data_IF_380786566465
#
_entry.id   IF_380786566465
#
_cell.length_a   1.000
_cell.length_b   1.000
_cell.length_c   1.000
_cell.angle_alpha   90.00
_cell.angle_beta   90.00
_cell.angle_gamma   90.00
#
_symmetry.space_group_name_H-M   'P 1'
#
loop_
_entity.id
_entity.type
_entity.pdbx_description
1 polymer ?
#
# COMPACT_ATOMS: atom_id res chain seq x y z
N UNK A 1 -20.36 11.64 -19.99
CA UNK A 1 -18.69 11.11 -20.59
C UNK A 1 -19.55 9.19 -21.15
N UNK A 2 -18.93 8.54 -22.35
CA UNK A 2 -18.73 7.67 -22.43
C UNK A 2 -18.26 6.67 -21.62
N UNK A 3 -18.91 4.76 -21.34
CA UNK A 3 -18.67 3.92 -20.52
C UNK A 3 -17.23 3.22 -20.58
N UNK A 4 -16.42 3.73 -21.78
CA UNK A 4 -15.25 3.36 -22.19
C UNK A 4 -14.28 4.61 -21.97
N UNK A 5 -14.52 5.62 -22.17
CA UNK A 5 -13.90 7.03 -21.80
C UNK A 5 -13.70 6.90 -20.13
N UNK A 6 -14.75 6.33 -19.43
CA UNK A 6 -14.50 6.09 -17.55
C UNK A 6 -13.94 5.11 -17.43
N UNK A 7 -13.67 4.35 -18.14
CA UNK A 7 -13.06 2.83 -17.73
C UNK A 7 -11.63 3.14 -18.05
N UNK A 8 -10.96 4.04 -19.36
CA UNK A 8 -9.69 4.38 -19.85
C UNK A 8 -9.63 4.98 -18.16
N UNK A 9 -10.17 5.98 -17.96
CA UNK A 9 -9.21 7.08 -16.97
C UNK A 9 -8.99 6.21 -15.61
N UNK A 10 -10.27 5.15 -15.64
CA UNK A 10 -9.95 4.52 -14.14
C UNK A 10 -8.58 3.74 -14.13
N UNK A 11 -8.38 3.39 -15.13
CA UNK A 11 -6.99 2.64 -15.51
C UNK A 11 -5.79 3.50 -15.91
N UNK A 12 -5.13 4.81 -16.23
CA UNK A 12 -5.03 5.30 -16.27
C UNK A 12 -4.44 6.33 -14.61
N UNK A 13 -5.65 6.49 -14.13
CA UNK A 13 -5.25 6.56 -12.65
C UNK A 13 -4.56 5.63 -11.61
N UNK A 14 -5.12 4.55 -11.94
CA UNK A 14 -4.28 3.09 -11.74
C UNK A 14 -2.95 3.12 -11.69
N UNK A 15 -2.90 2.91 -13.00
CA UNK A 15 -0.91 3.17 -13.74
C UNK A 15 -0.52 4.53 -12.79
N UNK A 16 -1.32 5.69 -12.21
CA UNK A 16 -0.73 6.47 -11.85
C UNK A 16 -0.10 6.14 -10.24
N UNK A 17 -1.43 5.61 -9.94
CA UNK A 17 -1.54 4.74 -8.03
C UNK A 17 -0.19 4.21 -7.83
N UNK A 18 0.26 3.52 -9.14
CA UNK A 18 0.91 2.50 -9.03
C UNK A 18 2.46 2.87 -8.90
N UNK A 19 2.67 3.93 -9.69
CA UNK A 19 3.94 4.66 -9.97
C UNK A 19 3.74 5.52 -8.75
N UNK A 20 2.97 6.24 -8.05
CA UNK A 20 2.89 6.61 -6.57
C UNK A 20 2.90 5.78 -5.50
N UNK A 21 2.74 4.56 -5.15
CA UNK A 21 3.25 3.91 -4.76
C UNK A 21 4.78 3.75 -4.61
N UNK A 22 5.15 2.96 -5.88
CA UNK A 22 6.47 2.52 -6.06
C UNK A 22 7.50 3.64 -5.82
N UNK A 23 6.95 4.92 -6.51
CA UNK A 23 7.71 6.15 -6.06
C UNK A 23 8.12 6.45 -4.67
N UNK A 24 6.55 6.56 -3.63
CA UNK A 24 6.64 6.11 -2.51
C UNK A 24 7.63 5.75 -1.36
N UNK A 25 7.53 4.19 -1.73
CA UNK A 25 8.34 3.09 -0.85
C UNK A 25 9.79 3.24 -1.20
N UNK A 26 10.00 3.52 -2.80
CA UNK A 26 11.29 3.85 -3.00
C UNK A 26 12.02 4.96 -2.18
N UNK A 27 11.28 6.24 -2.06
CA UNK A 27 11.05 6.66 -1.30
C UNK A 27 12.09 6.70 0.07
N UNK A 28 10.66 6.14 0.44
CA UNK A 28 11.16 5.00 2.28
C UNK A 28 12.33 4.74 2.10
N UNK A 29 12.71 3.15 1.38
CA UNK A 29 13.32 2.52 1.31
C UNK A 29 14.78 2.63 1.03
N UNK A 30 14.80 3.53 -0.11
CA UNK A 30 16.08 4.15 -0.72
C UNK A 30 16.87 5.12 0.00
N UNK A 31 17.54 4.94 1.54
CA UNK A 31 18.09 5.72 2.06
C UNK A 31 19.48 5.21 2.60
N UNK A 32 19.87 5.87 3.50
CA UNK A 32 21.08 5.36 4.27
C UNK A 32 21.07 4.23 4.80
N UNK A 33 21.86 3.00 4.33
CA UNK A 33 22.10 1.64 3.99
C UNK A 33 22.28 1.30 5.68
N UNK A 34 23.21 2.04 6.85
CA UNK A 34 24.14 2.09 7.91
C UNK A 34 23.24 2.01 9.11
N UNK A 35 21.61 1.63 8.77
CA UNK A 35 20.92 0.68 10.03
C UNK A 35 20.54 -0.83 9.71
N UNK A 36 21.27 -1.18 11.34
CA UNK A 36 21.62 -2.91 11.64
C UNK A 36 20.46 -3.71 12.26
N UNK A 37 19.27 -3.18 12.47
CA UNK A 37 18.15 -3.41 13.75
C UNK A 37 17.51 -4.03 13.20
N UNK A 38 16.65 -4.89 14.40
CA UNK A 38 16.09 -6.67 13.82
C UNK A 38 14.81 -6.13 12.63
N UNK A 39 14.07 -4.56 12.53
CA UNK A 39 13.57 -4.13 11.63
C UNK A 39 13.89 -4.20 10.34
N UNK A 40 15.89 -3.94 9.99
CA UNK A 40 16.41 -3.46 9.14
C UNK A 40 15.79 -3.93 7.78
N UNK A 41 14.90 -4.81 7.29
CA UNK A 41 14.10 -5.34 6.20
C UNK A 41 12.98 -3.91 5.42
N UNK A 42 12.44 -3.87 6.72
CA UNK A 42 11.14 -2.44 6.48
C UNK A 42 11.81 -1.05 6.75
N UNK A 43 12.95 -1.13 7.84
CA UNK A 43 13.44 -0.02 8.02
C UNK A 43 14.49 0.63 7.48
N UNK A 44 14.97 -0.06 6.95
CA UNK A 44 16.59 0.13 6.09
C UNK A 44 16.65 1.55 5.49
N UNK A 45 17.76 2.38 5.43
CA UNK A 45 17.56 3.77 5.43
C UNK A 45 16.86 4.68 5.74
N UNK A 46 15.86 4.57 6.41
CA UNK A 46 14.51 5.43 7.26
C UNK A 46 15.29 6.53 8.29
N UNK A 47 16.31 5.72 8.98
CA UNK A 47 16.98 6.48 9.50
C UNK A 47 18.42 7.63 9.02
N UNK A 48 18.19 8.95 9.14
CA UNK A 48 18.52 9.85 7.92
C UNK A 48 17.86 10.30 7.12
N UNK A 49 16.71 10.14 6.77
CA UNK A 49 15.90 10.38 5.53
C UNK A 49 15.36 11.76 6.42
N UNK A 50 15.85 12.93 5.27
CA UNK A 50 15.35 14.20 5.71
C UNK A 50 13.42 14.45 5.75
N UNK A 51 13.38 14.74 6.40
CA UNK A 51 11.87 14.83 7.31
C UNK A 51 11.00 15.68 5.44
N UNK A 52 11.34 16.28 4.53
CA UNK A 52 10.67 16.86 3.44
C UNK A 52 11.13 15.20 2.72
N UNK A 53 12.02 14.57 2.52
CA UNK A 53 11.40 13.44 1.99
C UNK A 53 10.64 12.73 1.69
N UNK A 54 10.68 12.42 3.62
CA UNK A 54 9.54 11.43 4.22
C UNK A 54 8.13 11.93 3.89
N UNK A 55 8.11 13.63 3.61
CA UNK A 55 6.72 13.84 3.66
C UNK A 55 6.67 13.81 2.23
N UNK A 56 7.24 14.06 1.21
CA UNK A 56 6.55 13.49 0.17
C UNK A 56 6.50 12.14 -0.50
N UNK A 57 7.06 11.27 0.55
CA UNK A 57 6.61 9.34 0.54
C UNK A 57 5.26 9.48 1.28
N UNK A 58 4.67 10.38 1.86
CA UNK A 58 3.28 10.30 2.41
C UNK A 58 2.52 10.69 1.31
N UNK A 59 3.27 11.93 1.22
CA UNK A 59 1.73 12.92 -0.04
C UNK A 59 2.03 12.09 -1.61
N UNK A 60 2.76 11.02 -1.86
CA UNK A 60 2.54 9.92 -2.76
C UNK A 60 1.82 8.77 -2.31
N UNK A 61 2.06 7.99 -1.34
CA UNK A 61 1.33 7.41 -0.81
C UNK A 61 -0.16 7.52 -0.75
N UNK A 62 -0.63 8.14 -0.06
CA UNK A 62 -2.19 8.77 -0.19
C UNK A 62 -2.87 8.77 -1.23
N UNK A 63 -2.84 9.79 -2.04
CA UNK A 63 -3.28 9.41 -3.67
C UNK A 63 -3.02 8.39 -3.88
N UNK A 64 -2.16 7.67 -3.98
CA UNK A 64 -1.43 6.73 -5.02
C UNK A 64 -2.58 5.19 -4.60
N UNK A 65 -2.93 5.16 -3.05
CA UNK A 65 -3.71 4.43 -2.33
C UNK A 65 -5.18 4.38 -3.46
N UNK A 66 -5.29 5.64 -3.47
CA UNK A 66 -6.71 5.71 -4.02
C UNK A 66 -6.92 5.41 -5.66
N UNK A 67 -5.62 6.35 -5.99
CA UNK A 67 -5.87 5.77 -7.15
C UNK A 67 -5.82 4.18 -7.65
N UNK A 68 -4.65 4.02 -7.30
CA UNK A 68 -4.42 2.25 -7.43
C UNK A 68 -6.09 1.51 -7.29
N UNK A 69 -6.60 1.98 -6.35
CA UNK A 69 -7.67 1.59 -6.05
C UNK A 69 -9.43 1.05 -7.19
N UNK A 70 -9.04 2.54 -7.72
CA UNK A 70 -9.95 2.96 -8.79
C UNK A 70 -9.76 2.11 -9.78
N UNK A 71 -8.52 1.89 -10.09
CA UNK A 71 -7.82 0.98 -10.95
C UNK A 71 -8.41 -0.17 -11.07
N UNK A 72 -8.22 -0.74 -10.02
CA UNK A 72 -8.83 -2.65 -9.43
C UNK A 72 -10.24 -2.61 -10.05
N UNK A 73 -11.02 -1.32 -9.38
CA UNK A 73 -12.67 -1.69 -9.33
C UNK A 73 -13.02 -1.67 -10.68
N UNK A 74 -12.44 -0.84 -11.64
CA UNK A 74 -12.34 -0.40 -13.54
C UNK A 74 -12.87 -2.09 -14.17
N UNK A 75 -11.70 -3.12 -13.33
CA UNK A 75 -11.84 -4.15 -14.14
C UNK A 75 -12.75 -5.17 -13.58
N UNK A 76 -13.96 -4.66 -12.96
CA UNK A 76 -15.37 -5.12 -13.15
C UNK A 76 -15.89 -4.65 -14.25
N UNK A 77 -15.49 -4.02 -15.10
CA UNK A 77 -15.92 -3.28 -16.20
C UNK A 77 -15.89 -4.17 -17.24
N UNK A 78 -14.60 -5.07 -17.50
CA UNK A 78 -14.78 -6.33 -18.28
C UNK A 78 -15.46 -7.70 -17.90
N UNK A 79 -16.39 -7.60 -16.58
CA UNK A 79 -16.88 -8.94 -16.71
C UNK A 79 -18.48 -8.77 -16.76
N UNK A 80 -19.07 -9.41 -17.98
CA UNK A 80 -20.13 -9.41 -18.75
C UNK A 80 -21.32 -9.40 -17.91
N UNK A 81 -21.64 -10.90 -16.97
CA UNK A 81 -22.11 -11.11 -16.32
C UNK A 81 -22.22 -9.97 -15.17
N UNK A 82 -23.58 -9.78 -14.73
CA UNK A 82 -24.02 -8.67 -13.56
C UNK A 82 -23.57 -9.43 -11.83
N UNK A 83 -24.00 -10.41 -12.06
CA UNK A 83 -24.28 -11.17 -11.02
C UNK A 83 -22.34 -10.94 -10.26
N UNK A 84 -21.56 -11.97 -11.12
CA UNK A 84 -20.32 -11.82 -11.33
C UNK A 84 -19.54 -10.45 -11.15
N UNK A 85 -20.34 -9.55 -11.58
CA UNK A 85 -19.49 -8.03 -11.83
C UNK A 85 -20.12 -7.39 -10.18
N UNK A 86 -20.82 -8.19 -9.42
CA UNK A 86 -21.39 -7.68 -8.02
C UNK A 86 -20.67 -8.51 -7.44
N UNK A 87 -20.03 -9.82 -7.48
CA UNK A 87 -19.26 -10.77 -6.27
C UNK A 87 -18.16 -10.29 -6.59
N UNK A 88 -17.49 -9.81 -7.73
CA UNK A 88 -16.06 -9.38 -8.08
C UNK A 88 -15.75 -7.93 -7.41
N UNK A 89 -16.83 -6.64 -7.17
CA UNK A 89 -16.71 -5.48 -6.37
C UNK A 89 -16.69 -5.98 -4.90
N UNK A 90 -17.82 -6.63 -4.26
CA UNK A 90 -18.58 -7.22 -3.10
C UNK A 90 -16.50 -7.55 -2.30
N UNK A 91 -15.59 -8.66 -3.27
CA UNK A 91 -14.63 -9.41 -2.56
C UNK A 91 -13.17 -8.41 -3.17
N UNK A 92 -13.30 -7.24 -4.44
CA UNK A 92 -12.72 -6.20 -3.87
C UNK A 92 -12.83 -5.39 -2.47
N UNK A 93 -14.06 -4.69 -2.40
CA UNK A 93 -13.64 -3.99 -1.11
C UNK A 93 -13.27 -5.26 -0.11
N UNK A 94 -13.12 -6.10 0.33
CA UNK A 94 -12.85 -7.11 1.56
C UNK A 94 -11.49 -7.27 1.57
N UNK A 95 -10.95 -7.54 -0.15
CA UNK A 95 -9.27 -7.65 -0.16
C UNK A 95 -8.73 -6.12 0.22
N UNK A 96 -9.06 -5.41 -0.81
CA UNK A 96 -8.46 -4.15 -0.82
C UNK A 96 -8.54 -3.28 0.39
N UNK A 97 -9.34 -3.10 1.28
CA UNK A 97 -9.78 -1.99 2.16
C UNK A 97 -8.53 -2.72 3.60
N UNK A 98 -8.25 -4.13 3.88
CA UNK A 98 -7.33 -4.56 5.05
C UNK A 98 -5.87 -4.47 4.22
N UNK A 99 -5.70 -4.30 3.07
CA UNK A 99 -4.38 -3.98 2.06
C UNK A 99 -4.00 -2.64 1.95
N UNK A 100 -4.86 -1.75 1.80
CA UNK A 100 -5.05 -0.28 2.16
C UNK A 100 -4.74 0.20 3.52
N UNK A 101 -5.32 -0.26 4.42
CA UNK A 101 -5.13 0.08 6.01
C UNK A 101 -3.70 -0.39 6.46
N UNK A 102 -3.68 -1.78 6.25
CA UNK A 102 -1.99 -1.93 6.18
C UNK A 102 -0.77 -0.91 5.81
N UNK A 103 -0.73 -0.74 4.30
CA UNK A 103 -0.09 0.65 3.79
C UNK A 103 -0.02 1.99 5.05
N UNK A 104 -1.15 2.26 5.28
CA UNK A 104 -1.32 2.97 5.96
C UNK A 104 -0.72 3.37 7.50
N UNK A 105 -0.63 2.05 8.09
CA UNK A 105 -0.03 1.61 9.24
C UNK A 105 1.43 1.21 8.99
N UNK A 106 2.13 1.20 8.15
CA UNK A 106 3.47 1.13 7.68
C UNK A 106 4.04 2.67 7.57
N UNK A 107 2.95 3.21 6.53
CA UNK A 107 3.33 4.94 6.53
C UNK A 107 3.94 5.16 7.78
N UNK A 108 2.75 4.98 8.71
CA UNK A 108 2.75 5.78 9.78
C UNK A 108 3.67 5.44 10.71
N UNK A 109 3.97 3.99 10.64
CA UNK A 109 4.97 3.51 12.14
C UNK A 109 6.55 3.88 11.54
N UNK A 110 6.50 4.28 10.17
CA UNK A 110 7.73 4.25 9.66
C UNK A 110 7.91 6.04 9.47
N UNK A 111 7.28 6.58 9.53
CA UNK A 111 7.19 8.09 9.92
C UNK A 111 7.75 8.15 11.21
N UNK A 112 7.29 7.85 12.23
CA UNK A 112 7.41 7.67 13.38
C UNK A 112 8.83 7.28 13.67
N UNK A 113 9.12 6.80 13.22
CA UNK A 113 10.50 5.96 13.32
C UNK A 113 11.43 6.45 12.85
N UNK A 114 11.01 7.09 11.87
CA UNK A 114 12.12 8.00 11.33
C UNK A 114 12.32 9.53 12.07
N UNK A 115 11.07 9.90 12.63
CA UNK A 115 11.14 11.57 13.26
C UNK A 115 11.93 10.81 14.83
N UNK A 116 11.38 9.85 15.33
CA UNK A 116 12.64 9.16 17.10
C UNK A 116 13.95 8.64 16.64
N UNK A 117 14.62 8.43 15.37
CA UNK A 117 15.78 8.29 15.18
C UNK A 117 16.67 9.30 14.72
N UNK A 118 15.59 10.53 14.15
CA UNK A 118 16.38 11.40 13.50
C UNK A 118 16.71 13.19 14.37
N UNK A 119 15.59 12.33 16.01
CA UNK A 119 15.85 13.59 16.66
C UNK A 119 16.74 12.60 18.23
N UNK A 120 17.06 11.62 17.86
CA UNK A 120 18.14 11.28 18.82
C UNK A 120 17.01 10.01 20.06
N UNK A 121 16.12 9.88 20.00
CA UNK A 121 15.09 9.45 20.95
C UNK A 121 15.92 7.98 21.16
N UNK A 122 15.99 7.26 22.34
CA UNK A 122 16.32 6.13 23.00
C UNK A 122 15.62 5.29 22.86
N UNK A 123 15.65 4.08 22.47
CA UNK A 123 14.57 2.65 22.80
C UNK A 123 13.62 2.91 21.18
N UNK A 124 14.31 3.88 20.47
CA UNK A 124 13.17 3.84 19.12
C UNK A 124 13.15 2.09 18.32
N UNK A 125 13.92 1.42 18.36
CA UNK A 125 13.89 0.58 17.90
C UNK A 125 13.25 -0.26 18.17
N UNK A 126 13.07 -0.93 19.99
CA UNK A 126 11.82 -1.34 20.94
C UNK A 126 10.73 -1.23 20.34
N UNK A 127 10.30 0.16 20.75
CA UNK A 127 9.35 0.18 20.60
C UNK A 127 8.05 0.60 18.55
N UNK A 128 8.81 0.71 18.18
CA UNK A 128 8.69 -0.04 16.81
C UNK A 128 8.86 -1.03 16.29
N UNK A 129 10.04 -1.98 17.10
CA UNK A 129 9.35 -3.63 16.87
C UNK A 129 8.34 -4.04 17.68
N UNK A 130 8.14 -3.22 18.94
CA UNK A 130 7.09 -4.24 19.81
C UNK A 130 5.71 -3.78 19.20
N UNK A 131 5.82 -2.41 18.55
CA UNK A 131 4.66 -2.23 17.43
C UNK A 131 4.22 -3.08 15.99
N UNK A 132 5.16 -3.34 15.52
CA UNK A 132 5.53 -3.90 14.45
C UNK A 132 5.23 -5.74 14.87
N UNK A 133 5.77 -6.61 16.05
CA UNK A 133 5.19 -7.84 16.29
C UNK A 133 3.93 -7.81 16.78
N UNK A 134 3.34 -6.65 17.36
CA UNK A 134 2.05 -7.17 17.85
C UNK A 134 0.70 -7.05 16.69
N UNK A 135 1.56 -6.32 15.53
CA UNK A 135 0.53 -6.21 14.27
C UNK A 135 0.93 -7.15 13.17
N UNK A 136 1.93 -7.52 13.40
CA UNK A 136 2.65 -8.44 12.11
C UNK A 136 2.08 -9.51 11.27
N UNK A 137 0.94 -10.22 12.23
CA UNK A 137 0.02 -11.11 11.82
C UNK A 137 -1.14 -10.50 10.58
N UNK A 138 -1.68 -9.11 10.70
CA UNK A 138 -2.19 -8.28 9.56
C UNK A 138 -2.13 -8.42 8.44
N UNK A 139 -0.35 -8.34 8.47
CA UNK A 139 0.41 -8.69 6.85
C UNK A 139 -0.08 -9.99 6.28
N UNK A 140 0.00 -11.12 6.74
CA UNK A 140 -0.17 -12.74 5.98
C UNK A 140 -1.71 -12.47 5.75
N UNK A 141 -2.50 -11.79 6.84
CA UNK A 141 -3.88 -11.65 6.90
C UNK A 141 -4.51 -11.32 6.01
N UNK A 142 -3.55 -9.86 5.62
CA UNK A 142 -3.96 -8.89 4.14
C UNK A 142 -3.72 -9.35 3.02
N UNK A 143 -2.65 -10.10 2.76
CA UNK A 143 -2.51 -10.91 1.37
C UNK A 143 -3.58 -11.68 0.98
N UNK A 144 -3.77 -12.38 1.97
CA UNK A 144 -4.77 -13.20 1.77
C UNK A 144 -5.96 -13.01 1.10
N UNK A 145 -6.54 -11.96 2.01
CA UNK A 145 -7.85 -11.66 1.44
C UNK A 145 -7.36 -10.22 -0.13
N UNK A 146 -6.61 -10.05 0.14
CA UNK A 146 -6.15 -10.16 -2.14
C UNK A 146 -6.45 -10.95 -2.37
N UNK A 147 -6.30 -11.72 -2.41
CA UNK A 147 -5.95 -13.22 -3.26
C UNK A 147 -7.43 -13.73 -4.23
N UNK A 148 -8.30 -13.78 -3.21
CA UNK A 148 -9.83 -14.31 -3.23
C UNK A 148 -10.52 -13.33 -4.95
N UNK A 149 -10.31 -11.69 -5.48
CA UNK A 149 -10.64 -10.88 -6.02
C UNK A 149 -9.97 -11.37 -7.40
N UNK A 150 -8.53 -11.35 -6.94
CA UNK A 150 -7.62 -12.00 -8.79
C UNK A 150 -8.11 -13.43 -9.19
N UNK A 151 -8.09 -14.25 -7.66
CA UNK A 151 -8.84 -15.78 -8.12
C UNK A 151 -10.07 -15.99 -9.23
N UNK A 152 -11.38 -14.99 -8.68
CA UNK A 152 -12.15 -15.05 -9.02
C UNK A 152 -11.96 -14.28 -10.32
N UNK A 153 -11.31 -12.90 -10.67
CA UNK A 153 -11.40 -12.51 -12.39
C UNK A 153 -10.37 -13.68 -12.81
N UNK A 154 -9.90 -14.37 -12.48
CA UNK A 154 -8.86 -15.09 -13.26
C UNK A 154 -10.15 -16.01 -14.10
N UNK A 155 -10.87 -16.83 -13.05
CA UNK A 155 -11.68 -17.83 -13.40
C UNK A 155 -12.67 -17.38 -14.03
N UNK A 156 -13.08 -15.89 -14.44
CA UNK A 156 -13.61 -15.36 -14.84
C UNK A 156 -13.41 -14.70 -16.63
N UNK A 157 -12.32 -15.28 -16.85
CA UNK A 157 -11.67 -15.44 -17.66
C UNK A 157 -11.13 -16.62 -18.84
N UNK A 158 -11.34 -17.31 -17.85
CA UNK A 158 -11.36 -19.20 -18.66
C UNK A 158 -12.39 -19.12 -18.81
#
# INVERSE_FOLDING_TARGET
MNKKKKMIICFVLGMVGCLCFGGGDWLMVYGNTAHTGELYWLTQGIIGISPARNAIAMALAFPGIICYGTGLFAMAGFIKDSRDRKIYRVLNIFGLTPWLCLHIFYILLLAIYAYMGSNGYQGADEICHAVYSSLSWIVPLSEAFMLPPFIYYMYLQL
#
